data_IF_670987983900
#
_entry.id   IF_670987983900
#
_cell.length_a   1.000
_cell.length_b   1.000
_cell.length_c   1.000
_cell.angle_alpha   90.00
_cell.angle_beta   90.00
_cell.angle_gamma   90.00
#
_symmetry.space_group_name_H-M   'P 1'
#
loop_
_entity.id
_entity.type
_entity.pdbx_description
1 polymer ?
#
# COMPACT_ATOMS: atom_id res chain seq x y z
N UNK A 1 -43.77 -1.42 20.50
CA UNK A 1 -43.08 -1.14 19.23
C UNK A 1 -42.62 -2.93 18.51
N UNK A 2 -43.48 -2.27 17.40
CA UNK A 2 -43.55 -3.59 16.23
C UNK A 2 -42.09 -4.18 15.09
N UNK A 3 -42.50 -5.55 15.22
CA UNK A 3 -41.27 -6.01 14.24
C UNK A 3 -40.54 -5.56 13.13
N UNK A 4 -41.55 -4.58 12.53
CA UNK A 4 -41.21 -3.32 11.33
C UNK A 4 -40.00 -2.38 11.82
N UNK A 5 -39.83 -2.08 13.04
CA UNK A 5 -39.06 -1.44 13.78
C UNK A 5 -37.37 -1.63 13.85
N UNK A 6 -37.54 -3.09 13.94
CA UNK A 6 -36.09 -3.76 14.58
C UNK A 6 -35.55 -4.37 12.76
N UNK A 7 -36.33 -4.24 11.93
CA UNK A 7 -35.95 -4.57 10.94
C UNK A 7 -35.59 -3.87 10.02
N UNK A 8 -35.87 -2.17 10.02
CA UNK A 8 -34.98 -1.10 9.92
C UNK A 8 -33.89 -0.54 10.17
N UNK A 9 -34.03 -0.90 11.30
CA UNK A 9 -32.68 -0.33 12.25
C UNK A 9 -31.19 -1.72 11.68
N UNK A 10 -31.34 -2.60 11.60
CA UNK A 10 -30.81 -3.85 11.38
C UNK A 10 -30.14 -3.50 9.70
N UNK A 11 -30.85 -3.35 8.77
CA UNK A 11 -30.61 -2.76 7.85
C UNK A 11 -29.22 -1.66 7.64
N UNK A 12 -29.98 -0.81 8.48
CA UNK A 12 -28.78 0.38 8.65
C UNK A 12 -27.70 0.34 9.03
N UNK A 13 -27.53 -0.63 10.25
CA UNK A 13 -26.34 -0.59 10.96
C UNK A 13 -25.78 -2.01 9.82
N UNK A 14 -26.14 -2.80 9.19
CA UNK A 14 -25.38 -3.45 8.21
C UNK A 14 -24.78 -3.09 7.24
N UNK A 15 -25.42 -1.40 6.46
CA UNK A 15 -24.61 -1.00 5.62
C UNK A 15 -23.17 0.02 6.23
N UNK A 16 -23.24 1.03 7.12
CA UNK A 16 -22.52 1.10 7.92
C UNK A 16 -20.83 0.53 8.11
N UNK A 17 -20.83 -0.63 8.64
CA UNK A 17 -20.00 -1.56 9.13
C UNK A 17 -19.53 -1.72 7.43
N UNK A 18 -19.70 -2.08 6.33
CA UNK A 18 -19.73 -2.52 5.24
C UNK A 18 -19.21 -1.50 4.43
N UNK A 19 -19.46 -0.18 4.59
CA UNK A 19 -18.90 1.45 3.74
C UNK A 19 -17.73 1.55 4.88
N UNK A 20 -17.61 0.99 6.09
CA UNK A 20 -16.76 1.37 6.76
C UNK A 20 -15.35 0.21 6.48
N UNK A 21 -15.67 -0.96 6.29
CA UNK A 21 -14.89 -2.23 6.20
C UNK A 21 -14.27 -1.80 4.48
N UNK A 22 -14.85 -1.47 3.44
CA UNK A 22 -14.46 -0.89 2.30
C UNK A 22 -13.13 0.36 1.83
N UNK A 23 -13.74 1.36 2.94
CA UNK A 23 -12.98 2.19 3.14
C UNK A 23 -11.49 2.34 3.70
N UNK A 24 -11.88 1.85 4.58
CA UNK A 24 -10.56 0.77 5.27
C UNK A 24 -9.60 0.15 4.61
N UNK A 25 -10.39 -0.87 3.63
CA UNK A 25 -9.29 -1.66 2.33
C UNK A 25 -9.20 -0.72 1.29
N UNK A 26 -9.47 0.33 1.28
CA UNK A 26 -8.73 1.11 0.25
C UNK A 26 -7.84 2.15 0.60
N UNK A 27 -7.91 2.11 1.79
CA UNK A 27 -6.64 3.14 2.72
C UNK A 27 -5.13 2.25 2.98
N UNK A 28 -5.99 1.08 2.80
CA UNK A 28 -4.62 0.28 2.93
C UNK A 28 -3.61 -0.26 1.51
N UNK A 29 -4.93 -0.39 0.28
CA UNK A 29 -4.54 -0.18 -0.70
C UNK A 29 -3.36 0.72 -1.34
N UNK A 30 -3.93 2.33 -0.70
CA UNK A 30 -2.96 3.33 -1.15
C UNK A 30 -1.53 3.26 -0.24
N UNK A 31 -1.58 2.85 1.24
CA UNK A 31 -0.61 3.09 2.13
C UNK A 31 0.65 2.06 1.18
N UNK A 32 -0.16 0.96 0.50
CA UNK A 32 1.10 0.29 0.19
C UNK A 32 1.54 0.07 -1.08
N UNK A 33 0.65 1.08 -1.77
CA UNK A 33 0.93 1.47 -3.25
C UNK A 33 1.93 2.32 -3.40
N UNK A 34 1.90 3.56 -2.04
CA UNK A 34 2.73 4.37 -2.17
C UNK A 34 4.14 3.82 -1.35
N UNK A 35 4.42 2.76 -0.66
CA UNK A 35 5.32 2.28 -0.24
C UNK A 35 6.49 1.51 -1.18
N UNK A 36 5.57 1.11 -2.40
CA UNK A 36 6.06 0.30 -3.55
C UNK A 36 6.68 1.66 -4.40
N UNK A 37 5.72 2.64 -4.58
CA UNK A 37 6.40 3.90 -5.31
C UNK A 37 7.99 4.44 -4.92
N UNK A 38 7.68 4.39 -3.41
CA UNK A 38 8.95 5.26 -2.89
C UNK A 38 10.37 4.05 -2.56
N UNK A 39 9.86 2.93 -2.66
CA UNK A 39 11.01 2.35 -3.07
C UNK A 39 11.48 1.88 -4.11
N UNK A 40 11.19 1.83 -5.44
CA UNK A 40 11.27 2.12 -6.43
C UNK A 40 12.29 3.49 -6.97
N UNK A 41 11.70 4.43 -5.99
CA UNK A 41 11.98 6.14 -6.74
C UNK A 41 13.78 5.72 -5.63
N UNK A 42 13.66 5.26 -4.30
CA UNK A 42 15.06 5.30 -4.00
C UNK A 42 15.80 4.41 -4.49
N UNK A 43 15.31 3.41 -5.09
CA UNK A 43 16.32 2.26 -5.84
C UNK A 43 17.01 3.24 -7.07
N UNK A 44 15.71 3.92 -7.88
CA UNK A 44 16.13 4.56 -9.24
C UNK A 44 17.39 6.08 -8.70
N UNK A 45 16.94 6.31 -7.49
CA UNK A 45 18.13 7.64 -7.40
C UNK A 45 19.47 7.12 -7.08
N UNK A 46 19.80 6.03 -6.59
CA UNK A 46 20.42 5.35 -6.43
C UNK A 46 21.54 4.80 -8.10
N UNK A 47 20.59 4.16 -8.44
CA UNK A 47 20.96 3.94 -9.99
C UNK A 47 21.11 4.85 -11.02
N UNK A 48 20.96 6.08 -10.95
CA UNK A 48 20.66 6.95 -12.15
C UNK A 48 22.10 7.32 -12.57
N UNK A 49 23.01 7.98 -11.75
CA UNK A 49 24.01 7.91 -11.97
C UNK A 49 24.70 7.18 -12.73
N UNK A 50 24.12 5.93 -12.72
CA UNK A 50 25.56 4.69 -13.52
C UNK A 50 24.96 4.49 -14.69
N UNK A 51 23.12 5.23 -15.10
CA UNK A 51 22.58 4.90 -16.46
C UNK A 51 23.07 4.33 -17.66
N UNK A 52 24.11 5.47 -17.79
CA UNK A 52 24.98 4.94 -19.41
C UNK A 52 25.38 3.47 -18.87
N UNK A 53 26.18 3.12 -17.95
CA UNK A 53 27.36 2.41 -18.09
C UNK A 53 26.45 1.08 -17.84
N UNK A 54 25.19 0.82 -17.18
CA UNK A 54 24.13 0.06 -17.13
C UNK A 54 23.98 -0.56 -18.59
N UNK A 55 23.32 0.44 -19.24
CA UNK A 55 22.77 0.81 -20.75
C UNK A 55 24.19 -0.11 -21.91
N UNK A 56 25.16 0.33 -21.81
CA UNK A 56 26.28 -0.57 -22.14
C UNK A 56 26.42 -2.22 -22.25
N UNK A 57 25.94 -2.56 -21.05
CA UNK A 57 25.76 -4.02 -20.33
C UNK A 57 24.50 -4.86 -21.47
N UNK A 58 23.38 -3.51 -21.28
CA UNK A 58 22.14 -4.35 -21.77
C UNK A 58 22.80 -4.05 -23.20
N UNK A 59 23.17 -3.56 -24.10
CA UNK A 59 23.71 -2.71 -25.42
C UNK A 59 24.84 -4.27 -25.90
N UNK A 60 25.81 -4.80 -25.29
CA UNK A 60 27.09 -5.82 -25.43
C UNK A 60 25.99 -7.03 -26.24
N UNK A 61 25.19 -7.62 -25.73
CA UNK A 61 24.66 -8.84 -26.74
C UNK A 61 24.49 -8.58 -28.26
N UNK A 62 23.88 -7.24 -28.43
CA UNK A 62 23.88 -7.30 -29.72
C UNK A 62 25.04 -6.35 -30.16
N UNK A 63 26.10 -5.56 -29.93
CA UNK A 63 27.15 -5.34 -30.17
C UNK A 63 27.71 -6.40 -30.79
N UNK A 64 27.97 -6.88 -30.13
CA UNK A 64 28.72 -8.60 -30.35
C UNK A 64 28.56 -9.30 -30.83
N UNK A 65 27.31 -9.26 -31.65
CA UNK A 65 26.96 -9.79 -33.09
C UNK A 65 26.88 -9.18 -34.25
N UNK A 66 27.71 -8.16 -33.95
CA UNK A 66 27.96 -7.26 -35.04
C UNK A 66 27.10 -6.65 -35.52
N UNK A 67 25.73 -6.12 -35.25
CA UNK A 67 24.75 -4.84 -35.45
C UNK A 67 25.22 -3.73 -34.50
N UNK A 68 25.08 -2.93 -35.15
CA UNK A 68 24.79 -1.32 -34.80
C UNK A 68 23.62 -0.68 -34.45
N UNK A 69 23.51 -0.36 -33.00
CA UNK A 69 22.08 0.25 -32.87
C UNK A 69 22.05 1.86 -33.35
N UNK A 70 21.37 2.21 -33.85
CA UNK A 70 21.37 3.75 -34.39
C UNK A 70 20.57 4.86 -33.24
N UNK A 71 20.62 6.02 -33.41
CA UNK A 71 19.95 6.87 -32.51
C UNK A 71 19.31 7.88 -33.33
N UNK A 72 18.15 7.89 -33.40
CA UNK A 72 17.34 8.22 -34.70
C UNK A 72 16.41 9.62 -33.59
N UNK A 73 16.64 9.41 -32.08
CA UNK A 73 15.93 10.12 -31.19
C UNK A 73 16.63 11.81 -31.27
N UNK A 74 16.60 12.96 -30.91
CA UNK A 74 17.45 13.63 -30.24
C UNK A 74 17.73 14.15 -29.29
N UNK A 75 16.70 13.52 -28.24
CA UNK A 75 16.53 12.88 -27.14
C UNK A 75 16.90 11.62 -26.40
N UNK A 76 17.37 10.72 -26.92
CA UNK A 76 17.07 9.37 -26.70
C UNK A 76 18.71 9.20 -26.36
N UNK A 77 19.92 9.86 -26.43
CA UNK A 77 21.04 9.67 -25.78
C UNK A 77 20.96 9.69 -24.00
N UNK A 78 20.16 10.88 -23.96
CA UNK A 78 19.44 11.26 -22.63
C UNK A 78 18.56 10.17 -21.92
N UNK A 79 17.44 9.91 -22.69
CA UNK A 79 16.13 9.43 -21.87
C UNK A 79 16.46 8.19 -21.81
N UNK A 80 17.06 7.45 -22.95
CA UNK A 80 17.37 5.43 -22.76
C UNK A 80 17.83 5.22 -21.90
N UNK A 81 19.44 5.64 -21.41
CA UNK A 81 19.65 5.02 -20.40
C UNK A 81 19.02 5.49 -19.06
N UNK A 82 18.14 6.47 -18.77
CA UNK A 82 17.59 6.63 -17.76
C UNK A 82 16.33 5.31 -17.67
N UNK A 83 15.80 5.29 -18.85
CA UNK A 83 14.15 4.86 -19.29
C UNK A 83 15.13 3.53 -18.31
N UNK A 84 15.87 3.04 -18.87
CA UNK A 84 16.84 1.15 -18.62
C UNK A 84 16.92 1.45 -16.85
N UNK A 85 17.78 2.27 -16.39
CA UNK A 85 18.09 2.42 -15.09
C UNK A 85 16.67 2.50 -14.41
N UNK A 86 15.57 3.29 -14.71
CA UNK A 86 14.45 2.82 -13.89
C UNK A 86 13.79 0.91 -14.03
N UNK A 87 14.14 0.16 -15.05
CA UNK A 87 13.30 -0.55 -15.24
C UNK A 87 14.28 -1.69 -14.14
N UNK A 88 15.50 -1.40 -13.86
CA UNK A 88 16.22 -2.24 -13.49
C UNK A 88 15.93 -1.44 -12.18
N UNK A 89 15.74 -0.28 -11.58
CA UNK A 89 15.26 0.04 -10.16
C UNK A 89 14.15 -0.63 -10.03
N UNK A 90 13.20 -0.92 -10.65
CA UNK A 90 12.05 -1.33 -10.36
C UNK A 90 12.54 -3.45 -10.11
N UNK A 91 13.00 -4.17 -11.06
CA UNK A 91 13.64 -4.88 -10.96
C UNK A 91 14.48 -5.25 -9.10
N UNK A 92 15.14 -4.70 -9.29
CA UNK A 92 15.54 -4.62 -7.66
C UNK A 92 14.92 -4.17 -6.48
N UNK A 93 13.88 -3.61 -6.77
CA UNK A 93 12.69 -3.28 -5.87
C UNK A 93 11.51 -4.32 -5.53
N UNK A 94 11.81 -5.48 -7.06
CA UNK A 94 10.54 -6.45 -6.78
C UNK A 94 10.43 -7.13 -5.70
N UNK A 95 11.43 -7.78 -4.71
CA UNK A 95 11.15 -8.60 -3.80
C UNK A 95 10.06 -7.52 -3.07
N UNK A 96 10.57 -6.33 -2.53
CA UNK A 96 9.72 -5.02 -1.74
C UNK A 96 8.05 -5.17 -2.35
N UNK A 97 8.27 -5.28 -3.45
CA UNK A 97 7.04 -5.08 -4.38
C UNK A 97 6.19 -5.99 -4.02
N UNK A 98 6.78 -7.41 -4.19
CA UNK A 98 6.01 -8.82 -4.04
C UNK A 98 5.55 -8.74 -2.77
N UNK A 99 6.62 -8.58 -1.92
CA UNK A 99 6.13 -8.50 -0.49
C UNK A 99 5.12 -7.71 -0.22
N UNK A 100 4.62 -6.28 -0.37
CA UNK A 100 3.90 -5.39 -0.58
C UNK A 100 2.46 -5.57 -1.02
N UNK A 101 2.66 -6.05 -2.16
CA UNK A 101 1.17 -6.98 -2.71
C UNK A 101 0.69 -7.63 -1.84
N UNK A 102 1.40 -9.02 -1.69
CA UNK A 102 1.35 -10.05 -0.86
C UNK A 102 0.46 -9.42 0.66
N UNK A 103 1.20 -8.50 1.57
CA UNK A 103 0.60 -8.02 2.59
C UNK A 103 -0.46 -7.71 2.42
N UNK A 104 -0.94 -7.22 1.24
CA UNK A 104 -2.11 -6.71 1.22
C UNK A 104 -3.11 -7.82 0.60
N UNK A 105 -2.86 -8.57 -0.10
CA UNK A 105 -4.02 -9.51 -0.75
C UNK A 105 -4.04 -11.22 1.24
N UNK A 106 -2.82 -10.99 1.65
CA UNK A 106 -2.97 -11.94 2.56
C UNK A 106 -3.62 -11.84 4.02
N UNK A 107 -4.56 -10.50 4.02
CA UNK A 107 -5.61 -10.01 5.04
C UNK A 107 -6.63 -11.04 5.21
N UNK A 108 -7.27 -11.65 3.33
CA UNK A 108 -8.25 -12.76 3.18
C UNK A 108 -7.85 -13.95 3.00
N UNK A 109 -6.83 -14.71 2.94
CA UNK A 109 -6.09 -15.78 2.61
C UNK A 109 -5.83 -16.69 3.18
N UNK A 110 -5.08 -16.43 4.28
CA UNK A 110 -3.91 -17.25 5.69
C UNK A 110 -3.85 -16.95 6.99
N UNK A 111 -4.43 -16.39 7.59
CA UNK A 111 -4.44 -15.87 8.80
C UNK A 111 -4.00 -16.46 9.71
N UNK A 112 -3.99 -18.14 9.83
CA UNK A 112 -3.10 -19.04 10.79
C UNK A 112 -2.06 -19.93 10.02
N UNK A 113 -1.75 -19.52 8.76
CA UNK A 113 -0.34 -19.90 8.03
C UNK A 113 0.13 -19.41 7.53
N UNK A 114 0.46 -18.22 8.49
CA UNK A 114 2.25 -17.54 7.62
C UNK A 114 3.30 -18.63 7.32
N UNK A 115 2.96 -19.86 7.03
CA UNK A 115 4.36 -20.57 6.98
C UNK A 115 3.96 -20.75 5.23
N UNK A 116 2.78 -20.59 4.50
CA UNK A 116 2.55 -20.81 3.12
C UNK A 116 2.90 -19.40 2.85
N UNK A 117 2.73 -18.79 3.11
CA UNK A 117 2.60 -17.23 2.36
C UNK A 117 4.14 -17.08 2.55
N UNK A 118 5.40 -17.48 3.10
CA UNK A 118 6.80 -17.42 2.69
C UNK A 118 7.27 -18.12 1.39
N UNK A 119 6.63 -19.13 1.29
CA UNK A 119 7.05 -20.06 0.20
C UNK A 119 6.67 -20.19 -0.88
N UNK A 120 5.42 -18.84 -0.89
CA UNK A 120 4.49 -18.77 -2.10
C UNK A 120 5.48 -17.45 -2.52
N UNK A 121 5.35 -16.37 -1.83
CA UNK A 121 6.22 -15.10 -2.11
C UNK A 121 7.63 -15.54 -2.66
N UNK A 122 8.25 -15.99 -2.00
CA UNK A 122 9.81 -16.47 -2.57
C UNK A 122 9.37 -16.99 -4.02
N UNK A 123 8.37 -17.57 -4.45
CA UNK A 123 8.66 -18.75 -5.64
C UNK A 123 7.95 -17.60 -6.46
N UNK A 124 6.87 -16.74 -6.20
CA UNK A 124 6.58 -15.45 -7.01
C UNK A 124 8.12 -14.73 -7.60
N UNK A 125 8.30 -14.32 -6.76
CA UNK A 125 9.56 -13.44 -6.88
C UNK A 125 10.67 -14.06 -7.78
N UNK A 126 11.32 -15.76 -7.52
CA UNK A 126 11.92 -16.37 -7.85
C UNK A 126 11.36 -16.30 -9.58
N UNK A 127 10.19 -16.90 -9.99
CA UNK A 127 9.27 -17.04 -10.96
C UNK A 127 9.51 -15.48 -11.85
N UNK A 128 9.26 -14.24 -11.28
CA UNK A 128 9.56 -13.15 -12.02
C UNK A 128 10.84 -12.96 -12.81
N UNK A 129 11.77 -13.32 -11.93
CA UNK A 129 13.26 -13.26 -12.03
C UNK A 129 13.76 -14.12 -13.22
N UNK A 130 13.09 -15.43 -13.20
CA UNK A 130 13.23 -16.25 -13.68
C UNK A 130 12.63 -16.28 -15.36
N UNK A 131 11.55 -15.34 -15.13
CA UNK A 131 10.42 -14.78 -16.51
C UNK A 131 11.66 -13.74 -17.02
N UNK A 132 12.27 -12.59 -16.15
CA UNK A 132 13.20 -11.99 -16.96
C UNK A 132 14.61 -12.83 -17.82
N UNK A 133 14.83 -13.33 -16.87
CA UNK A 133 16.19 -14.22 -17.65
C UNK A 133 15.51 -14.89 -18.74
N UNK A 134 14.89 -15.28 -18.68
CA UNK A 134 14.33 -16.05 -19.71
C UNK A 134 13.89 -14.77 -21.04
N UNK A 135 13.16 -14.06 -20.75
CA UNK A 135 13.21 -13.22 -21.72
C UNK A 135 14.96 -12.96 -22.56
N UNK A 136 15.45 -12.10 -21.60
CA UNK A 136 17.34 -11.80 -22.01
C UNK A 136 18.29 -13.32 -22.40
N UNK A 137 17.96 -14.05 -22.28
CA UNK A 137 18.82 -15.80 -22.31
C UNK A 137 18.39 -15.86 -23.44
N UNK A 138 16.88 -16.03 -23.80
CA UNK A 138 16.60 -17.02 -24.96
C UNK A 138 15.36 -16.18 -25.63
N UNK A 139 14.61 -15.00 -25.56
CA UNK A 139 13.43 -14.71 -26.40
C UNK A 139 14.47 -13.30 -27.34
N UNK A 140 15.14 -12.59 -26.44
CA UNK A 140 15.86 -11.99 -27.04
C UNK A 140 16.84 -12.26 -28.65
N UNK A 141 17.51 -13.09 -28.29
CA UNK A 141 18.80 -13.64 -29.21
C UNK A 141 17.95 -14.49 -30.20
N UNK A 142 16.73 -14.96 -29.92
CA UNK A 142 15.99 -15.52 -30.69
C UNK A 142 15.05 -14.57 -31.93
N UNK A 143 14.76 -13.79 -31.29
CA UNK A 143 14.02 -12.65 -32.01
C UNK A 143 15.09 -11.85 -33.06
N UNK A 144 16.63 -11.72 -32.55
CA UNK A 144 17.54 -11.27 -33.40
C UNK A 144 17.83 -12.12 -34.52
N UNK A 145 17.62 -13.60 -34.70
CA UNK A 145 17.79 -14.30 -35.38
C UNK A 145 17.12 -14.32 -36.43
N UNK A 146 15.20 -14.13 -35.43
CA UNK A 146 14.15 -14.27 -37.08
C UNK A 146 14.16 -13.57 -37.55
N UNK A 147 13.90 -11.74 -37.16
CA UNK A 147 13.72 -10.49 -37.40
C UNK A 147 14.50 -10.36 -38.86
N UNK A 148 15.57 -10.45 -38.82
CA UNK A 148 16.09 -10.55 -39.90
C UNK A 148 16.07 -11.19 -41.41
N UNK A 149 14.95 -12.57 -40.96
CA UNK A 149 14.85 -12.85 -42.27
C UNK A 149 13.65 -12.44 -43.10
N UNK A 150 13.03 -12.03 -42.28
CA UNK A 150 12.02 -11.09 -43.29
C UNK A 150 12.60 -9.41 -43.82
N UNK A 151 14.03 -9.33 -43.43
CA UNK A 151 14.44 -8.57 -44.08
C UNK A 151 14.49 -8.81 -46.00
N UNK A 152 13.76 -7.64 -46.54
CA UNK A 152 14.03 -7.60 -48.26
C UNK A 152 15.76 -6.92 -47.79
N UNK A 153 16.19 -7.85 -48.90
CA UNK A 153 17.48 -8.03 -49.80
C UNK A 153 17.96 -6.54 -50.29
N UNK A 154 17.03 -5.51 -50.25
CA UNK A 154 17.58 -4.24 -50.63
C UNK A 154 17.94 -3.39 -49.56
N UNK A 155 17.84 -3.97 -47.93
CA UNK A 155 17.27 -3.09 -47.05
C UNK A 155 18.60 -3.69 -45.67
N UNK A 156 19.46 -2.69 -45.04
CA UNK A 156 20.19 -2.93 -44.26
C UNK A 156 19.31 -3.16 -42.65
N UNK A 157 19.44 -4.30 -41.87
CA UNK A 157 18.41 -4.48 -40.53
C UNK A 157 19.42 -3.46 -39.39
N UNK A 158 19.05 -2.24 -38.95
CA UNK A 158 19.58 -1.86 -38.12
C UNK A 158 18.48 -1.29 -36.74
N UNK A 159 18.60 -1.83 -35.81
CA UNK A 159 17.41 -1.57 -34.94
C UNK A 159 17.57 -0.17 -34.16
N UNK A 160 16.84 0.74 -33.84
CA UNK A 160 16.53 2.06 -32.92
C UNK A 160 17.17 1.85 -31.53
N UNK A 161 17.88 2.51 -31.17
CA UNK A 161 17.87 2.19 -29.72
C UNK A 161 16.98 2.87 -28.94
N UNK A 162 16.11 3.41 -28.80
CA UNK A 162 14.59 3.63 -28.29
C UNK A 162 13.72 2.79 -28.50
N UNK A 163 13.39 2.59 -29.55
CA UNK A 163 12.46 1.20 -29.91
C UNK A 163 12.83 -0.44 -29.39
N UNK A 164 14.55 -0.03 -29.71
CA UNK A 164 15.28 -1.44 -29.08
C UNK A 164 14.68 -1.64 -27.41
N UNK A 165 15.05 -0.67 -26.38
CA UNK A 165 14.44 -0.32 -25.12
C UNK A 165 12.87 -0.03 -24.75
N UNK A 166 12.58 -0.04 -25.57
CA UNK A 166 10.58 -0.40 -24.98
C UNK A 166 10.65 -1.24 -25.26
N UNK A 167 10.51 -2.07 -26.69
CA UNK A 167 10.64 -3.41 -26.83
C UNK A 167 11.04 -4.33 -25.58
N UNK A 168 12.02 -3.90 -25.19
CA UNK A 168 12.78 -4.77 -23.99
C UNK A 168 12.12 -4.99 -22.51
N UNK A 169 11.80 -3.64 -22.26
CA UNK A 169 10.86 -2.89 -21.26
C UNK A 169 9.50 -3.77 -21.34
N UNK A 170 8.99 -3.55 -22.59
CA UNK A 170 7.86 -4.03 -22.86
C UNK A 170 7.68 -5.83 -22.37
N UNK A 171 8.49 -6.15 -22.98
CA UNK A 171 9.11 -7.92 -22.81
C UNK A 171 9.14 -8.06 -21.61
N UNK A 172 10.30 -7.50 -20.89
CA UNK A 172 10.50 -7.88 -19.74
C UNK A 172 9.40 -7.75 -18.31
N UNK A 173 8.74 -7.07 -18.27
CA UNK A 173 7.41 -6.50 -17.64
C UNK A 173 6.39 -7.37 -18.55
N UNK A 174 6.19 -7.88 -19.29
CA UNK A 174 5.17 -9.10 -19.87
C UNK A 174 5.24 -10.33 -19.57
N UNK A 175 6.63 -10.66 -20.00
CA UNK A 175 7.00 -12.05 -19.46
C UNK A 175 7.52 -12.10 -17.89
N UNK A 176 7.62 -11.21 -17.30
CA UNK A 176 7.77 -11.36 -15.80
C UNK A 176 6.23 -11.90 -15.43
N UNK A 177 5.36 -10.74 -15.76
CA UNK A 177 4.09 -11.27 -15.20
C UNK A 177 3.48 -12.63 -15.82
N UNK A 178 3.67 -13.01 -17.05
CA UNK A 178 3.14 -13.81 -17.72
C UNK A 178 3.82 -15.16 -16.53
N UNK A 179 5.34 -14.92 -16.23
CA UNK A 179 5.67 -15.85 -15.50
C UNK A 179 5.06 -16.59 -13.75
N UNK A 180 4.07 -15.48 -13.75
CA UNK A 180 3.63 -15.51 -12.26
C UNK A 180 2.43 -16.33 -12.61
N UNK A 181 1.78 -16.25 -13.51
CA UNK A 181 0.17 -17.37 -13.93
C UNK A 181 0.59 -18.82 -13.68
N UNK A 182 1.48 -19.33 -13.31
CA UNK A 182 1.54 -20.74 -12.30
C UNK A 182 1.09 -21.05 -10.98
N UNK A 183 1.84 -19.33 -10.25
CA UNK A 183 0.68 -18.98 -8.83
C UNK A 183 -0.50 -18.34 -8.86
N UNK A 184 -0.22 -17.37 -9.60
CA UNK A 184 -1.96 -17.06 -9.86
C UNK A 184 -2.75 -18.25 -10.07
N UNK A 185 -2.33 -19.08 -11.15
CA UNK A 185 -3.29 -20.65 -11.46
C UNK A 185 -3.48 -21.33 -9.88
N UNK A 186 -2.74 -21.66 -8.82
CA UNK A 186 -2.70 -22.50 -7.90
C UNK A 186 -3.45 -21.29 -6.80
N UNK A 187 -3.20 -20.17 -6.64
CA UNK A 187 -4.20 -18.84 -5.99
C UNK A 187 -5.81 -19.38 -6.22
N UNK A 188 -5.97 -19.23 -7.35
CA UNK A 188 -7.26 -19.47 -7.77
C UNK A 188 -8.07 -20.74 -7.56
N UNK A 189 -7.40 -21.41 -7.61
CA UNK A 189 -7.67 -22.77 -7.18
C UNK A 189 -7.54 -22.93 -5.79
N UNK A 190 -6.63 -22.42 -4.92
CA UNK A 190 -6.75 -22.72 -3.58
C UNK A 190 -7.68 -21.91 -2.67
N UNK A 191 -8.20 -20.80 -3.36
CA UNK A 191 -9.24 -19.59 -3.31
C UNK A 191 -10.48 -20.56 -3.34
N UNK A 192 -10.54 -22.08 -4.22
CA UNK A 192 -11.81 -22.37 -4.19
C UNK A 192 -12.70 -21.18 -5.59
N UNK A 193 -12.30 -20.08 -5.65
CA UNK A 193 -13.13 -18.96 -6.60
C UNK A 193 -13.38 -20.75 -8.03
N UNK A 194 -12.08 -21.20 -8.40
CA UNK A 194 -12.42 -22.05 -9.28
C UNK A 194 -12.55 -23.72 -9.15
N UNK A 195 -12.33 -24.86 -9.97
CA UNK A 195 -11.30 -25.63 -9.82
C UNK A 195 -10.61 -25.96 -11.01
N UNK A 196 -9.66 -27.31 -10.69
CA UNK A 196 -8.54 -27.31 -11.74
C UNK A 196 -9.10 -27.94 -13.26
N UNK A 197 -10.53 -28.58 -13.21
CA UNK A 197 -11.49 -29.34 -14.45
C UNK A 197 -11.60 -27.64 -14.89
N UNK A 198 -12.66 -27.05 -14.31
CA UNK A 198 -13.15 -25.46 -15.03
C UNK A 198 -12.20 -24.69 -15.71
N UNK A 199 -10.84 -24.94 -14.77
CA UNK A 199 -9.75 -24.00 -15.63
C UNK A 199 -9.38 -24.54 -16.39
N UNK A 200 -9.28 -25.86 -16.57
CA UNK A 200 -8.59 -26.77 -17.98
C UNK A 200 -9.73 -26.88 -18.90
N UNK A 201 -10.82 -26.63 -18.77
CA UNK A 201 -11.86 -26.34 -19.92
C UNK A 201 -12.22 -24.87 -20.62
N UNK A 202 -11.06 -24.05 -19.65
CA UNK A 202 -11.13 -22.82 -20.53
C UNK A 202 -9.67 -22.63 -21.48
N UNK A 203 -8.91 -23.76 -21.61
CA UNK A 203 -8.09 -23.18 -22.16
C UNK A 203 -7.69 -22.67 -23.42
N UNK A 204 -8.88 -22.97 -24.26
CA UNK A 204 -9.01 -21.95 -25.56
C UNK A 204 -9.04 -19.92 -25.35
N UNK A 205 -9.51 -19.98 -24.48
CA UNK A 205 -9.02 -19.05 -23.49
C UNK A 205 -7.69 -18.05 -23.23
N UNK A 206 -7.68 -18.80 -22.67
CA UNK A 206 -6.05 -18.44 -22.47
C UNK A 206 -5.04 -18.60 -23.74
N UNK A 207 -5.03 -19.51 -24.49
CA UNK A 207 -4.15 -19.55 -25.98
C UNK A 207 -4.81 -18.06 -26.39
N UNK A 208 -5.89 -17.97 -26.77
CA UNK A 208 -6.11 -16.33 -27.85
C UNK A 208 -5.62 -15.68 -26.74
N UNK A 209 -5.35 -15.38 -25.00
CA UNK A 209 -5.19 -14.48 -24.17
C UNK A 209 -3.65 -13.87 -24.60
N UNK A 210 -3.14 -15.28 -24.80
CA UNK A 210 -1.42 -15.46 -24.93
C UNK A 210 -0.77 -14.87 -26.45
N UNK A 211 -1.96 -14.94 -27.49
CA UNK A 211 -2.06 -14.93 -29.00
C UNK A 211 -2.16 -13.18 -28.75
N UNK A 212 -2.96 -12.61 -27.78
CA UNK A 212 -3.39 -11.22 -28.06
C UNK A 212 -2.13 -10.45 -26.99
N UNK A 213 -1.88 -11.05 -26.31
CA UNK A 213 -0.12 -10.43 -25.31
C UNK A 213 1.04 -10.34 -26.98
N UNK A 214 0.81 -11.65 -27.61
CA UNK A 214 1.86 -11.64 -28.39
C UNK A 214 1.49 -10.54 -29.50
N UNK A 215 0.31 -10.26 -29.87
CA UNK A 215 -0.07 -9.11 -30.89
C UNK A 215 0.65 -8.35 -30.56
N UNK A 216 0.40 -7.59 -29.17
CA UNK A 216 0.83 -6.27 -28.52
C UNK A 216 2.50 -6.34 -28.20
N UNK A 217 2.79 -7.36 -28.31
CA UNK A 217 4.64 -7.10 -27.89
C UNK A 217 5.20 -6.97 -29.22
N UNK A 218 4.73 -8.10 -30.19
CA UNK A 218 5.29 -7.70 -31.59
C UNK A 218 3.91 -7.41 -32.66
N UNK A 219 4.27 -6.36 -33.01
CA UNK A 219 3.39 -5.73 -34.59
C UNK A 219 3.68 -7.55 -35.65
N UNK A 220 2.65 -6.66 -36.53
CA UNK A 220 2.25 -8.10 -36.81
C UNK A 220 2.90 -9.13 -37.70
N UNK A 221 3.68 -9.94 -37.08
CA UNK A 221 4.67 -10.76 -37.64
C UNK A 221 4.40 -12.22 -36.45
N UNK A 222 3.34 -12.88 -37.42
CA UNK A 222 3.13 -14.39 -37.27
C UNK A 222 4.04 -15.37 -36.33
N UNK A 223 5.14 -15.62 -36.95
CA UNK A 223 6.17 -16.33 -36.45
C UNK A 223 6.75 -15.96 -35.20
N UNK A 224 7.04 -14.68 -35.04
CA UNK A 224 7.08 -13.87 -33.68
C UNK A 224 6.35 -13.87 -32.80
N UNK A 225 5.32 -13.91 -33.10
CA UNK A 225 4.39 -14.43 -32.35
C UNK A 225 3.88 -15.22 -31.48
N UNK A 226 3.95 -16.16 -32.47
CA UNK A 226 3.58 -17.35 -32.35
C UNK A 226 4.68 -17.83 -31.27
N UNK A 227 6.33 -17.49 -31.29
CA UNK A 227 7.16 -18.05 -30.45
C UNK A 227 7.01 -17.34 -29.02
N UNK A 228 6.27 -16.12 -28.97
CA UNK A 228 5.70 -15.82 -27.51
C UNK A 228 5.04 -15.94 -26.81
N UNK A 229 4.16 -16.17 -27.79
CA UNK A 229 2.48 -17.55 -27.41
C UNK A 229 2.84 -18.79 -26.28
N UNK A 230 3.45 -19.72 -27.57
CA UNK A 230 4.24 -21.12 -26.81
C UNK A 230 4.37 -20.85 -25.72
N UNK A 231 5.26 -20.11 -24.75
CA UNK A 231 6.10 -20.12 -23.52
C UNK A 231 4.90 -19.58 -22.91
N UNK A 232 4.41 -18.41 -23.14
CA UNK A 232 2.78 -18.32 -22.13
C UNK A 232 1.90 -19.44 -21.73
N UNK A 233 1.42 -20.32 -23.35
CA UNK A 233 0.89 -21.27 -22.92
C UNK A 233 1.32 -22.28 -22.18
N UNK A 234 2.42 -23.08 -22.60
CA UNK A 234 3.22 -23.97 -21.45
C UNK A 234 3.35 -23.38 -19.92
N UNK A 235 3.53 -22.00 -19.59
CA UNK A 235 3.30 -21.88 -18.04
C UNK A 235 1.89 -21.91 -17.91
N UNK A 236 0.78 -21.82 -18.21
CA UNK A 236 0.00 -21.85 -17.89
C UNK A 236 -0.90 -23.45 -17.79
N UNK A 237 0.15 -23.93 -19.04
CA UNK A 237 -0.38 -25.63 -18.31
C UNK A 237 0.58 -25.88 -17.15
N UNK A 238 1.98 -25.69 -17.12
CA UNK A 238 2.67 -25.72 -15.71
C UNK A 238 1.95 -25.73 -14.38
N UNK A 239 1.64 -24.20 -14.67
CA UNK A 239 0.29 -24.12 -13.74
C UNK A 239 -0.73 -24.88 -12.84
N UNK A 240 -1.50 -25.36 -14.05
CA UNK A 240 -2.14 -26.47 -14.22
C UNK A 240 -1.98 -27.91 -13.41
N UNK A 241 -0.71 -28.05 -13.87
CA UNK A 241 0.09 -29.32 -13.25
C UNK A 241 0.74 -28.94 -12.09
N UNK A 242 1.17 -28.43 -11.57
CA UNK A 242 1.76 -27.62 -10.65
C UNK A 242 0.33 -28.07 -9.24
N UNK A 243 -1.03 -27.19 -9.68
CA UNK A 243 -1.77 -27.35 -9.19
C UNK A 243 -2.40 -28.79 -8.32
N UNK A 244 -2.51 -29.67 -9.24
CA UNK A 244 -2.55 -30.87 -8.97
C UNK A 244 -1.57 -31.65 -8.33
N UNK A 245 -0.34 -31.34 -8.35
CA UNK A 245 1.01 -31.91 -7.05
C UNK A 245 0.27 -31.13 -6.38
N UNK A 246 -0.14 -30.04 -5.41
CA UNK A 246 -0.09 -29.22 -4.60
C UNK A 246 -1.52 -29.82 -3.94
N UNK A 247 -2.55 -30.45 -4.20
CA UNK A 247 -3.71 -30.99 -4.11
C UNK A 247 -3.93 -31.08 -2.91
N UNK A 248 -3.32 -31.78 -1.93
CA UNK A 248 -2.88 -32.20 -0.44
C UNK A 248 -2.57 -30.37 0.61
N UNK A 249 -2.08 -29.64 -0.13
CA UNK A 249 -1.63 -28.25 1.17
C UNK A 249 -3.01 -27.40 0.31
N UNK A 250 -3.67 -27.70 -0.94
CA UNK A 250 -4.44 -26.74 -1.49
C UNK A 250 -5.83 -27.38 -0.56
N UNK A 251 -6.28 -28.61 0.05
CA UNK A 251 -7.18 -29.17 0.70
C UNK A 251 -6.94 -28.58 2.27
N UNK A 252 -5.76 -28.51 2.75
CA UNK A 252 -5.49 -27.81 3.69
C UNK A 252 -5.48 -26.30 4.47
N UNK A 253 -4.67 -25.98 3.10
CA UNK A 253 -5.64 -24.35 2.74
C UNK A 253 -6.76 -23.97 3.06
N UNK A 254 -7.73 -25.19 2.07
CA UNK A 254 -9.13 -24.42 2.03
C UNK A 254 -10.26 -25.17 3.64
N UNK A 255 -9.61 -25.83 4.30
CA UNK A 255 -10.07 -26.59 5.62
C UNK A 255 -9.73 -25.00 6.75
N UNK A 256 -8.40 -24.99 6.39
CA UNK A 256 -8.14 -23.76 7.75
C UNK A 256 -8.95 -22.16 7.19
N UNK A 257 -9.65 -22.03 5.89
CA UNK A 257 -10.53 -21.36 5.91
C UNK A 257 -11.97 -21.58 5.94
N UNK A 258 -12.41 -22.39 5.44
CA UNK A 258 -14.18 -22.99 6.13
C UNK A 258 -13.85 -22.81 7.55
N UNK A 259 -12.72 -23.48 8.69
CA UNK A 259 -12.78 -22.93 9.77
C UNK A 259 -12.78 -21.37 10.10
N UNK A 260 -11.86 -20.59 9.48
CA UNK A 260 -11.86 -19.21 10.01
C UNK A 260 -13.36 -18.62 9.48
N UNK A 261 -13.97 -18.91 8.75
CA UNK A 261 -15.37 -18.47 8.24
C UNK A 261 -16.63 -19.14 9.53
N UNK A 262 -16.38 -19.94 9.51
CA UNK A 262 -17.32 -20.86 10.74
C UNK A 262 -16.57 -19.88 12.00
N UNK A 263 -15.62 -19.51 12.68
CA UNK A 263 -14.81 -18.67 13.94
C UNK A 263 -15.23 -16.99 14.04
N UNK A 264 -15.39 -16.92 12.27
CA UNK A 264 -16.12 -15.47 12.38
C UNK A 264 -17.24 -15.26 12.20
N UNK A 265 -18.40 -16.16 12.16
CA UNK A 265 -19.76 -16.11 12.05
C UNK A 265 -19.68 -16.32 13.61
N UNK A 266 -18.79 -17.52 14.15
CA UNK A 266 -19.15 -18.08 15.64
C UNK A 266 -18.79 -16.33 16.52
N UNK A 267 -18.24 -15.68 16.21
CA UNK A 267 -17.63 -14.25 16.57
C UNK A 267 -18.65 -13.63 16.68
N UNK A 268 -18.82 -13.08 15.02
CA UNK A 268 -20.47 -12.11 15.00
C UNK A 268 -21.86 -12.60 16.00
N UNK A 269 -22.20 -13.92 15.42
CA UNK A 269 -22.99 -14.55 16.47
C UNK A 269 -22.46 -14.16 18.07
N UNK A 270 -21.75 -14.36 18.53
CA UNK A 270 -21.13 -14.10 19.77
C UNK A 270 -21.58 -12.74 20.08
N UNK A 271 -21.00 -11.87 19.03
CA UNK A 271 -21.13 -10.13 19.47
C UNK A 271 -22.99 -9.94 18.96
N UNK A 272 -23.58 -10.43 18.34
CA UNK A 272 -24.61 -10.55 18.26
C UNK A 272 -25.47 -11.06 19.75
N UNK A 273 -24.86 -11.96 20.27
CA UNK A 273 -25.72 -12.58 21.50
C UNK A 273 -25.49 -11.71 23.04
N UNK A 274 -24.00 -11.36 23.10
CA UNK A 274 -23.45 -10.60 24.07
C UNK A 274 -23.89 -9.22 24.18
N UNK A 275 -24.97 -8.29 22.88
CA UNK A 275 -25.31 -7.31 22.63
C UNK A 275 -26.72 -7.78 23.01
N UNK A 276 -27.12 -8.97 22.78
CA UNK A 276 -29.01 -9.54 23.36
C UNK A 276 -28.84 -9.99 25.15
N UNK A 277 -27.54 -10.18 25.09
CA UNK A 277 -27.50 -10.21 27.27
C UNK A 277 -28.08 -8.85 27.62
N UNK A 278 -26.79 -8.01 27.00
CA UNK A 278 -26.89 -6.55 27.54
C UNK A 278 -28.19 -5.97 27.33
N UNK A 279 -28.99 -6.58 26.25
CA UNK A 279 -30.23 -5.97 26.34
C UNK A 279 -31.56 -6.86 27.58
N UNK A 280 -30.73 -7.85 27.88
CA UNK A 280 -31.73 -8.68 28.80
C UNK A 280 -31.47 -8.07 30.04
N UNK A 281 -29.96 -7.43 30.18
CA UNK A 281 -30.06 -7.09 31.93
C UNK A 281 -30.43 -6.08 31.74
N UNK A 282 -30.87 -4.67 30.92
CA UNK A 282 -31.34 -4.09 31.32
C UNK A 282 -33.00 -4.13 31.01
N UNK A 283 -33.86 -4.99 30.81
CA UNK A 283 -34.80 -5.37 31.06
C UNK A 283 -34.82 -6.29 32.64
N UNK A 284 -34.39 -6.40 33.28
CA UNK A 284 -34.21 -6.88 34.24
C UNK A 284 -34.23 -6.03 35.58
N UNK A 285 -33.32 -4.99 35.10
CA UNK A 285 -33.27 -3.82 36.14
C UNK A 285 -34.34 -2.87 35.80
N UNK A 286 -34.99 -2.70 34.70
CA UNK A 286 -36.62 -2.40 35.06
C UNK A 286 -37.90 -2.71 35.32
N UNK A 287 -37.51 -4.22 35.53
CA UNK A 287 -38.65 -5.04 36.23
C UNK A 287 -38.36 -4.97 37.84
N UNK A 288 -37.35 -4.57 38.37
CA UNK A 288 -36.73 -4.40 39.76
C UNK A 288 -37.90 -3.51 40.73
N UNK A 289 -38.29 -2.44 40.03
CA UNK A 289 -38.97 -1.18 40.53
C UNK A 289 -40.44 -1.66 40.65
N UNK A 290 -41.29 -2.42 40.28
CA UNK A 290 -42.51 -2.71 40.20
C UNK A 290 -42.37 -4.01 41.96
N UNK A 291 -42.40 -3.41 43.02
CA UNK A 291 -43.20 -3.58 43.88
C UNK A 291 -43.23 -2.57 45.14
N UNK A 292 -45.00 -2.12 44.81
CA UNK A 292 -45.41 -1.11 45.88
C UNK A 292 -45.34 -1.77 47.47
N UNK A 293 -44.85 -0.86 48.60
CA UNK A 293 -45.36 -0.79 49.90
C UNK A 293 -45.13 0.24 50.31
N UNK A 294 -46.12 1.16 50.19
CA UNK A 294 -45.92 2.29 51.31
C UNK A 294 -45.74 2.16 52.67
N UNK A 295 -45.08 3.13 53.34
CA UNK A 295 -45.62 4.12 54.90
C UNK A 295 -44.64 5.23 54.71
N UNK A 296 -45.20 6.33 54.84
CA UNK A 296 -44.64 7.56 55.15
C UNK A 296 -44.96 7.94 56.51
N UNK A 297 -44.54 8.67 57.14
CA UNK A 297 -44.49 9.25 58.32
C UNK A 297 -44.27 10.41 57.85
N UNK A 298 -45.56 11.21 58.44
CA UNK A 298 -45.66 12.83 57.80
C UNK A 298 -44.37 13.19 58.56
N UNK A 299 -44.07 14.81 58.03
CA UNK A 299 -43.50 15.95 58.73
C UNK A 299 -43.72 16.79 57.51
N UNK A 300 -44.68 18.03 58.28
CA UNK A 300 -44.74 19.44 57.74
C UNK A 300 -43.88 20.32 57.10
N UNK A 301 -44.06 21.19 56.02
CA UNK A 301 -43.36 21.42 55.09
C UNK A 301 -44.04 22.86 54.74
N UNK A 302 -44.04 23.47 55.56
CA UNK A 302 -44.83 24.76 55.51
C UNK A 302 -43.78 25.95 56.34
N UNK A 303 -42.79 26.44 55.39
CA UNK A 303 -42.31 27.86 55.51
C UNK A 303 -40.89 27.36 55.34
N UNK A 304 -40.98 27.83 53.64
CA UNK A 304 -39.70 28.49 53.17
C UNK A 304 -40.25 30.11 53.10
N UNK A 305 -39.75 31.06 53.50
CA UNK A 305 -40.25 32.64 53.38
C UNK A 305 -38.63 32.53 52.36
N UNK A 306 -39.18 33.69 51.37
CA UNK A 306 -38.02 34.05 50.26
C UNK A 306 -37.08 35.41 51.07
N UNK A 307 -35.70 34.89 51.07
CA UNK A 307 -35.33 36.53 51.67
C UNK A 307 -35.98 37.80 51.02
N UNK A 308 -35.71 38.62 51.71
CA UNK A 308 -36.30 40.36 51.24
C UNK A 308 -34.91 40.93 50.68
N UNK A 309 -35.32 41.48 49.64
CA UNK A 309 -34.44 42.21 48.55
C UNK A 309 -32.75 42.83 49.20
N UNK A 310 -33.42 43.55 50.48
CA UNK A 310 -32.41 44.01 51.23
C UNK A 310 -31.23 42.92 52.33
N UNK A 311 -32.31 41.57 52.45
CA UNK A 311 -31.25 40.59 53.01
C UNK A 311 -30.41 40.34 51.94
N UNK A 312 -30.45 40.46 50.86
CA UNK A 312 -29.93 39.44 49.92
C UNK A 312 -28.63 40.48 49.55
N UNK A 313 -28.73 41.94 49.39
CA UNK A 313 -28.03 43.02 49.08
C UNK A 313 -26.99 42.86 50.09
N UNK A 314 -27.09 42.79 51.46
CA UNK A 314 -26.19 42.81 52.80
C UNK A 314 -25.30 41.24 52.38
N UNK A 315 -25.98 40.17 52.15
CA UNK A 315 -25.35 38.94 51.64
C UNK A 315 -24.52 38.90 50.52
N UNK A 316 -24.46 39.83 49.37
CA UNK A 316 -23.59 40.17 48.51
C UNK A 316 -22.57 41.22 48.78
N UNK A 317 -23.25 41.91 49.77
CA UNK A 317 -22.26 43.06 50.28
C UNK A 317 -20.99 42.32 51.36
N UNK A 318 -21.29 41.80 52.08
CA UNK A 318 -20.53 40.62 52.77
C UNK A 318 -19.32 39.77 51.89
N UNK A 319 -19.84 39.47 50.76
CA UNK A 319 -18.99 38.62 49.97
C UNK A 319 -18.01 39.17 49.21
N UNK A 320 -18.80 40.20 48.28
CA UNK A 320 -17.77 41.37 48.11
C UNK A 320 -16.67 41.75 49.50
N UNK A 321 -16.67 42.06 50.39
CA UNK A 321 -15.94 42.40 51.42
C UNK A 321 -15.05 41.01 51.54
N UNK A 322 -15.63 39.82 51.63
CA UNK A 322 -14.44 38.77 51.79
C UNK A 322 -13.51 38.12 50.69
N UNK A 323 -13.95 39.03 49.44
CA UNK A 323 -13.30 39.10 48.43
C UNK A 323 -12.00 39.90 48.72
N UNK A 324 -12.69 41.19 48.99
CA UNK A 324 -11.39 42.46 48.86
C UNK A 324 -10.65 41.95 49.69
N UNK A 325 -10.86 41.39 50.93
CA UNK A 325 -9.84 40.78 52.24
C UNK A 325 -9.21 39.47 51.68
N UNK A 326 -9.65 38.92 50.35
CA UNK A 326 -8.69 37.85 49.90
C UNK A 326 -7.79 38.27 48.91
N UNK A 327 -8.22 39.41 47.98
CA UNK A 327 -7.46 40.54 47.17
C UNK A 327 -6.34 40.98 48.14
N UNK A 328 -6.37 42.08 49.14
CA UNK A 328 -5.29 42.03 49.83
C UNK A 328 -4.46 41.67 50.81
N UNK A 329 -5.18 40.60 50.91
CA UNK A 329 -4.04 39.08 51.36
C UNK A 329 -3.40 38.84 50.58
N UNK A 330 -3.81 38.70 49.17
CA UNK A 330 -2.76 37.90 47.88
C UNK A 330 -1.69 39.03 47.66
N UNK A 331 -2.03 40.31 47.63
CA UNK A 331 -0.97 41.90 47.88
C UNK A 331 0.20 42.30 48.59
N UNK A 332 -0.28 41.30 49.66
CA UNK A 332 1.13 41.29 51.36
C UNK A 332 1.77 40.29 50.50
N UNK A 333 1.39 39.03 50.56
CA UNK A 333 2.22 37.83 49.50
C UNK A 333 3.18 38.15 48.56
N UNK A 334 3.28 39.23 48.10
CA UNK A 334 3.90 39.63 46.67
C UNK A 334 5.18 40.77 47.22
N UNK A 335 5.35 40.57 48.72
CA UNK A 335 6.51 41.76 49.19
C UNK A 335 7.67 40.82 49.82
N UNK A 336 7.38 39.70 50.19
CA UNK A 336 8.49 38.51 50.28
C UNK A 336 9.25 37.95 49.02
N UNK A 337 9.71 38.38 48.54
CA UNK A 337 10.98 37.57 47.02
C UNK A 337 11.61 38.37 47.68
N UNK A 338 12.51 37.63 48.00
CA UNK A 338 14.00 38.22 48.11
C UNK A 338 14.92 38.36 47.22
N UNK A 339 15.82 39.35 47.31
CA UNK A 339 16.47 40.53 45.88
C UNK A 339 17.47 40.21 45.17
N UNK A 340 17.75 39.61 44.03
CA UNK A 340 18.92 39.42 43.22
C UNK A 340 19.64 40.44 43.46
N UNK A 341 21.06 39.87 44.01
CA UNK A 341 22.04 40.42 43.94
C UNK A 341 22.50 40.80 42.49
N UNK A 342 22.75 42.42 42.21
CA UNK A 342 23.16 42.80 40.98
C UNK A 342 25.13 43.00 41.53
N UNK A 343 26.07 42.78 40.63
CA UNK A 343 27.33 43.86 39.79
C UNK A 343 27.84 43.64 38.79
N UNK A 344 26.84 44.36 37.87
CA UNK A 344 27.50 45.75 37.16
C UNK A 344 28.75 45.69 36.57
N UNK A 345 28.75 46.26 35.48
CA UNK A 345 28.80 47.70 35.11
C UNK A 345 29.22 47.97 33.54
N UNK A 346 28.79 48.46 32.94
CA UNK A 346 28.98 49.49 31.80
C UNK A 346 30.12 48.79 30.92
N UNK A 347 29.56 49.00 29.32
CA UNK A 347 29.76 50.44 28.58
C UNK A 347 29.78 50.23 27.27
N UNK A 348 28.64 50.89 26.58
CA UNK A 348 29.11 51.69 25.08
C UNK A 348 29.19 51.02 23.82
N UNK A 349 28.32 50.87 22.76
CA UNK A 349 28.23 51.59 21.90
C UNK A 349 28.53 51.02 20.64
N UNK A 350 27.43 51.28 19.39
CA UNK A 350 27.84 51.41 18.02
C UNK A 350 27.99 50.15 17.09
N UNK A 351 27.38 50.17 16.24
CA UNK A 351 27.40 49.63 14.89
C UNK A 351 27.73 51.40 14.12
N UNK A 352 29.09 50.93 12.96
CA UNK A 352 27.79 50.88 11.48
C UNK A 352 28.36 49.58 10.60
N UNK A 353 27.92 50.01 9.54
CA UNK A 353 27.79 49.10 8.25
C UNK A 353 29.27 49.12 7.27
N UNK A 354 29.39 48.51 6.45
CA UNK A 354 30.52 47.96 5.85
C UNK A 354 31.27 49.34 4.53
N UNK A 355 32.45 49.19 4.59
CA UNK A 355 32.79 49.28 3.63
C UNK A 355 34.64 48.93 2.85
N UNK A 356 34.48 49.14 1.59
CA UNK A 356 35.76 49.26 1.05
C UNK A 356 37.34 49.44 1.60
N UNK A 357 38.25 48.92 0.83
CA UNK A 357 39.70 49.02 0.63
C UNK A 357 40.53 47.87 -0.31
N UNK A 358 40.41 48.18 -1.70
CA UNK A 358 41.91 48.38 -2.47
C UNK A 358 42.85 48.42 -1.95
N UNK A 359 43.98 47.58 -2.28
CA UNK A 359 44.77 47.98 -2.88
C UNK A 359 45.91 47.10 -3.20
N UNK A 360 46.94 47.34 -4.21
CA UNK A 360 47.63 46.55 -5.41
C UNK A 360 49.42 46.53 -4.73
N UNK A 361 49.75 45.89 -5.64
CA UNK A 361 51.64 46.31 -5.62
C UNK A 361 51.97 45.59 -4.64
N UNK A 362 53.49 44.63 -5.03
CA UNK A 362 54.33 44.99 -7.00
C UNK A 362 55.12 43.88 -6.49
N UNK A 363 56.05 43.40 -7.79
CA UNK A 363 57.31 42.92 -7.89
C UNK A 363 57.38 41.40 -8.94
N UNK A 364 57.55 41.94 -10.11
CA UNK A 364 58.45 40.85 -11.08
C UNK A 364 60.05 41.42 -10.55
N UNK A 365 60.66 41.20 -11.85
CA UNK A 365 60.85 41.17 -13.35
C UNK A 365 60.47 40.09 -14.19
#
# INVERSE_FOLDING_TARGET
MTAKEKISNTSSAESVDTEAGFLTHLIDLRNHLMRIVISICVAFVFLAPFAQVLFDWLADPIISQGQQLIITGVAAPFLVPYKFAFLLAFLIALPYVFYQLWAFVAPGLYKHEKKLILPLLSSSVGLFYLGVAFVYYALLPMMFKVLPLFAPSSATYSPDISNYLDFVVMMFLAFGFAFEMPIATILIISTGITTREKLAQKRPYVIVGAFVIGMILTPPDVISQVMLAVPMWLLFELGLVLSGVFKKQLKEAGKSRDAMREEERVTSAHAMAAGTSAAAVGATADALWEDDNYAYEEYDDDEHQNLTDEELDAELERIEAEEAEAEASQADADLDKPKEIKDDKSKKDSKPEPKIVSDDDDLGP
#
